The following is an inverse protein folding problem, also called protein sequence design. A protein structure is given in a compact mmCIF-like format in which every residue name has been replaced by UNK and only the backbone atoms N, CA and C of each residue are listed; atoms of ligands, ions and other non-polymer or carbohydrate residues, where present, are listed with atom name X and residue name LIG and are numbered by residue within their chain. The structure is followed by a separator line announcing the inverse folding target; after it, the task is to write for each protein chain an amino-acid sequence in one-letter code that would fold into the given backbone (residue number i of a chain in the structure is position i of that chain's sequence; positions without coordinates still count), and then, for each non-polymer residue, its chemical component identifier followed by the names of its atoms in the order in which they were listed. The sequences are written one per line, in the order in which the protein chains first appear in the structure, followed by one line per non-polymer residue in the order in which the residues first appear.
data_IF_978306394846
#
_entry.id   IF_978306394846
#
_cell.length_a   1.000
_cell.length_b   1.000
_cell.length_c   1.000
_cell.angle_alpha   90.00
_cell.angle_beta   90.00
_cell.angle_gamma   90.00
#
_symmetry.space_group_name_H-M   'P 1'
#
loop_
_entity.id
_entity.type
_entity.pdbx_description
1 polymer ?
#
# COMPACT_ATOMS: atom_id res chain seq x y z
N UNK A 1 -27.98 -10.01 -31.61
CA UNK A 1 -26.32 -10.48 -30.14
C UNK A 1 -27.04 -9.56 -29.31
N UNK A 2 -26.17 -10.82 -27.83
CA UNK A 2 -26.35 -9.41 -26.55
C UNK A 2 -24.84 -8.57 -26.31
N UNK A 3 -25.71 -7.48 -25.79
CA UNK A 3 -24.74 -6.32 -25.37
C UNK A 3 -24.43 -6.35 -24.46
N UNK A 4 -23.12 -5.70 -23.85
CA UNK A 4 -23.24 -5.54 -22.37
C UNK A 4 -24.05 -4.06 -21.89
N UNK A 5 -24.48 -4.30 -20.80
CA UNK A 5 -25.21 -3.21 -20.08
C UNK A 5 -24.88 -2.10 -20.19
N UNK A 6 -25.64 -0.60 -20.41
CA UNK A 6 -24.58 0.64 -19.87
C UNK A 6 -24.45 0.42 -18.71
N UNK A 7 -25.39 0.23 -17.49
CA UNK A 7 -25.10 0.44 -16.18
C UNK A 7 -23.73 -0.08 -16.02
N UNK A 8 -23.37 -1.38 -16.65
CA UNK A 8 -21.83 -2.24 -16.21
C UNK A 8 -20.72 -1.52 -16.97
N UNK A 9 -20.89 -0.62 -18.12
CA UNK A 9 -19.86 -0.01 -18.59
C UNK A 9 -19.57 1.37 -17.54
N UNK A 10 -20.59 1.49 -17.32
CA UNK A 10 -20.36 2.73 -16.18
C UNK A 10 -19.62 2.46 -14.80
N UNK A 11 -19.75 1.63 -14.42
CA UNK A 11 -19.41 0.69 -13.01
C UNK A 11 -17.73 0.48 -13.33
N UNK A 12 -17.87 -0.31 -14.47
CA UNK A 12 -16.35 -0.38 -15.08
C UNK A 12 -15.56 0.86 -14.82
N UNK A 13 -16.52 2.18 -15.75
CA UNK A 13 -15.40 3.65 -15.62
C UNK A 13 -15.13 4.19 -14.05
N UNK A 14 -16.49 4.08 -13.52
CA UNK A 14 -15.88 4.44 -11.54
C UNK A 14 -14.97 3.24 -11.07
N UNK A 15 -14.57 2.05 -10.89
CA UNK A 15 -13.37 1.39 -10.99
C UNK A 15 -12.35 1.92 -11.10
N UNK A 16 -12.57 2.03 -12.59
CA UNK A 16 -11.16 2.68 -13.40
C UNK A 16 -10.60 3.62 -12.97
N UNK A 17 -11.40 4.62 -12.30
CA UNK A 17 -11.40 6.38 -11.82
C UNK A 17 -10.91 5.86 -10.21
N UNK A 18 -11.49 5.09 -9.63
CA UNK A 18 -10.95 4.97 -8.40
C UNK A 18 -9.42 4.48 -8.35
N UNK A 19 -9.14 2.73 -9.10
CA UNK A 19 -7.96 2.60 -9.11
C UNK A 19 -6.96 3.56 -9.24
N UNK A 20 -7.25 4.83 -10.40
CA UNK A 20 -6.21 5.35 -11.11
C UNK A 20 -6.02 6.13 -9.55
N UNK A 21 -7.09 6.63 -9.24
CA UNK A 21 -6.67 7.81 -7.76
C UNK A 21 -5.78 6.76 -6.41
N UNK A 22 -6.04 5.54 -6.27
CA UNK A 22 -5.73 4.40 -5.28
C UNK A 22 -3.76 4.40 -5.99
N UNK A 23 -3.65 4.72 -7.44
CA UNK A 23 -2.43 4.88 -7.54
C UNK A 23 -1.78 5.80 -7.37
N UNK A 24 -2.17 7.22 -7.96
CA UNK A 24 -2.16 8.24 -7.25
C UNK A 24 -1.11 8.40 -6.25
N UNK A 25 -2.12 8.23 -5.33
CA UNK A 25 -1.82 8.27 -3.38
C UNK A 25 -0.97 7.45 -3.31
N UNK A 26 -0.96 5.80 -3.64
CA UNK A 26 0.60 4.89 -3.61
C UNK A 26 1.91 5.53 -3.82
N UNK A 27 2.00 6.34 -5.02
CA UNK A 27 2.82 6.81 -5.63
C UNK A 27 3.74 8.13 -4.42
N UNK A 28 2.25 8.99 -3.94
CA UNK A 28 2.42 9.76 -2.85
C UNK A 28 3.12 9.76 -1.29
N UNK A 29 2.42 8.32 -1.03
CA UNK A 29 2.90 7.38 -0.28
C UNK A 29 4.29 6.87 -0.07
N UNK A 30 4.59 6.31 -1.15
CA UNK A 30 6.24 5.90 -1.70
C UNK A 30 7.07 6.80 -1.76
N UNK A 31 6.91 7.95 -1.82
CA UNK A 31 7.97 9.28 -1.56
C UNK A 31 7.92 9.55 -0.79
N UNK A 32 6.67 9.81 0.64
CA UNK A 32 7.07 10.41 2.04
C UNK A 32 8.05 8.98 2.36
N UNK A 33 7.75 7.75 2.02
CA UNK A 33 8.05 6.78 2.90
C UNK A 33 9.97 6.96 2.53
N UNK A 34 10.40 7.09 1.57
CA UNK A 34 11.50 7.15 0.56
C UNK A 34 12.25 8.35 1.50
N UNK A 35 11.57 9.52 1.75
CA UNK A 35 12.27 10.77 2.31
C UNK A 35 12.95 10.55 3.68
N UNK A 36 12.76 9.14 4.35
CA UNK A 36 12.91 8.47 5.63
C UNK A 36 13.63 7.74 5.46
N UNK A 37 14.40 7.35 4.27
CA UNK A 37 15.43 6.09 4.03
C UNK A 37 14.58 4.51 4.35
N UNK A 38 13.22 4.57 4.53
CA UNK A 38 12.91 3.28 4.70
C UNK A 38 12.33 2.34 3.23
N UNK A 39 13.34 1.32 2.97
CA UNK A 39 13.01 0.57 2.18
C UNK A 39 11.40 -0.32 2.20
N UNK A 40 10.71 0.04 0.69
CA UNK A 40 9.56 -0.27 0.33
C UNK A 40 9.65 -2.02 1.02
N UNK A 41 9.94 -2.19 0.05
CA UNK A 41 10.14 -3.93 0.23
C UNK A 41 10.14 -4.65 1.64
N UNK A 42 10.47 -3.76 2.82
CA UNK A 42 10.16 -4.19 3.87
C UNK A 42 9.16 -3.75 4.53
N UNK A 43 8.39 -3.42 3.84
CA UNK A 43 7.08 -3.04 4.33
C UNK A 43 5.78 -3.73 3.51
N UNK A 44 5.67 -4.62 2.89
CA UNK A 44 5.14 -5.20 1.57
C UNK A 44 5.34 -6.84 1.80
N UNK A 45 6.47 -7.17 2.20
CA UNK A 45 6.70 -8.51 2.27
C UNK A 45 7.22 -8.68 3.64
N UNK A 46 6.56 -10.07 3.75
CA UNK A 46 7.01 -10.81 4.95
C UNK A 46 8.56 -11.83 4.54
N UNK A 47 9.67 -11.87 5.49
CA UNK A 47 10.43 -12.57 5.02
C UNK A 47 11.29 -13.06 6.14
N UNK A 48 12.18 -14.15 5.75
CA UNK A 48 13.11 -14.44 7.11
C UNK A 48 14.64 -13.79 6.96
N UNK A 49 14.42 -12.04 6.81
CA UNK A 49 15.51 -11.25 7.06
C UNK A 49 15.80 -10.88 8.09
N UNK A 50 16.88 -10.51 8.11
CA UNK A 50 17.60 -10.24 9.03
C UNK A 50 16.86 -8.64 9.79
N UNK A 51 17.04 -7.96 9.04
CA UNK A 51 16.40 -6.62 9.36
C UNK A 51 14.50 -6.69 9.13
N UNK A 52 14.05 -5.86 10.13
CA UNK A 52 12.47 -6.41 10.23
C UNK A 52 12.19 -5.71 9.38
N UNK A 53 10.76 -6.88 9.18
CA UNK A 53 9.92 -7.37 7.67
C UNK A 53 8.34 -6.91 8.36
N UNK A 54 7.36 -6.57 7.69
CA UNK A 54 5.96 -6.58 7.44
C UNK A 54 5.16 -6.32 6.16
N UNK A 55 3.70 -7.17 5.69
CA UNK A 55 3.13 -7.39 5.12
C UNK A 55 1.94 -6.33 4.86
N UNK A 56 2.21 -5.00 6.01
CA UNK A 56 1.17 -4.37 6.48
C UNK A 56 1.00 -3.46 5.43
N UNK A 57 1.70 -2.50 4.63
CA UNK A 57 1.36 -1.57 2.97
C UNK A 57 0.79 -2.79 2.41
N UNK A 58 0.82 -3.75 2.10
CA UNK A 58 0.75 -4.91 1.26
C UNK A 58 -0.98 -5.00 1.63
N UNK A 59 -1.21 -5.05 2.66
CA UNK A 59 -2.97 -5.51 3.04
C UNK A 59 -3.51 -3.60 2.93
N UNK A 60 -2.63 -3.37 3.69
CA UNK A 60 -3.59 -1.35 2.97
C UNK A 60 -3.94 -1.64 1.63
N UNK A 61 -3.02 -1.48 0.66
CA UNK A 61 -2.88 -1.66 -1.03
C UNK A 61 -3.80 -2.62 -1.33
N UNK A 62 -4.09 -3.70 -0.52
CA UNK A 62 -5.42 -4.81 -1.02
C UNK A 62 -6.83 -4.58 -0.18
N UNK A 63 -6.76 -3.53 1.25
CA UNK A 63 -7.90 -3.17 1.56
C UNK A 63 -8.18 -4.91 2.23
N UNK A 64 -7.41 -5.03 2.84
CA UNK A 64 -7.33 -6.57 3.92
C UNK A 64 -6.59 -6.49 5.70
N UNK A 65 -7.06 -6.78 6.55
CA UNK A 65 -7.11 -6.71 7.35
C UNK A 65 -7.25 -5.45 8.41
N UNK A 66 -7.39 -5.08 9.45
CA UNK A 66 -7.65 -3.83 10.18
C UNK A 66 -6.90 -2.62 9.70
N UNK A 67 -7.46 -1.24 9.67
CA UNK A 67 -6.41 -0.78 9.05
C UNK A 67 -5.40 0.02 10.41
N UNK A 68 -5.84 0.07 11.53
CA UNK A 68 -5.46 0.54 12.28
C UNK A 68 -4.14 -0.06 13.01
N UNK A 69 -3.88 -1.49 13.11
CA UNK A 69 -3.06 -2.58 12.83
C UNK A 69 -2.65 -2.97 12.06
N UNK A 70 -2.25 -2.43 10.97
CA UNK A 70 -1.51 -2.33 9.61
C UNK A 70 -0.88 -1.33 9.65
N UNK A 71 -1.27 -0.14 10.22
CA UNK A 71 -0.67 1.24 10.63
C UNK A 71 0.54 1.23 11.72
N UNK A 72 0.14 0.35 12.74
CA UNK A 72 0.56 0.12 13.55
C UNK A 72 1.55 -0.76 13.58
N UNK A 73 1.69 -1.76 13.03
CA UNK A 73 2.71 -2.94 12.19
C UNK A 73 3.92 -2.05 11.25
N UNK A 74 3.26 -1.57 10.29
CA UNK A 74 4.13 -0.61 9.40
C UNK A 74 4.69 0.05 10.10
N UNK A 75 4.53 1.28 11.19
CA UNK A 75 5.39 2.04 12.03
C UNK A 75 6.14 1.18 12.73
N UNK A 76 5.81 0.10 13.27
CA UNK A 76 6.92 -0.55 14.13
C UNK A 76 8.17 -0.37 13.10
N UNK A 77 8.14 -0.80 12.31
CA UNK A 77 9.04 -1.33 10.69
C UNK A 77 9.60 0.18 10.48
N UNK A 78 8.79 1.14 10.53
CA UNK A 78 9.32 2.00 9.34
C UNK A 78 10.09 2.99 10.95
N UNK A 79 9.77 2.70 12.02
CA UNK A 79 10.89 3.71 13.35
C UNK A 79 12.01 2.93 13.08
N UNK A 80 12.34 1.77 12.90
CA UNK A 80 13.36 1.26 12.99
C UNK A 80 14.16 1.61 12.19
N UNK A 81 13.91 1.93 10.71
CA UNK A 81 14.88 1.79 9.57
C UNK A 81 15.22 3.65 9.58
N UNK A 82 14.35 4.60 9.74
CA UNK A 82 13.78 5.85 9.86
C UNK A 82 15.14 6.47 10.81
N UNK A 83 15.05 5.09 12.08
CA UNK A 83 16.41 5.91 12.90
C UNK A 83 17.35 5.03 12.60
N UNK A 84 17.90 4.28 12.09
CA UNK A 84 19.08 3.35 11.88
C UNK A 84 20.18 4.40 11.36
N UNK A 85 20.00 5.58 10.96
CA UNK A 85 20.73 6.66 10.24
C UNK A 85 20.68 7.82 11.00
N UNK A 86 20.67 7.60 12.39
CA UNK A 86 20.90 8.54 12.89
C UNK A 86 21.64 8.67 14.11
#
# INVERSE_FOLDING_TARGET
MKTIPYTLKQKLRQFDKYNSKAKDLHHEIITMIDEYGVPYDNLVANGDGIEPQTEALAYINNAEGNIEENIREMEEVFLHFANKNK
#
